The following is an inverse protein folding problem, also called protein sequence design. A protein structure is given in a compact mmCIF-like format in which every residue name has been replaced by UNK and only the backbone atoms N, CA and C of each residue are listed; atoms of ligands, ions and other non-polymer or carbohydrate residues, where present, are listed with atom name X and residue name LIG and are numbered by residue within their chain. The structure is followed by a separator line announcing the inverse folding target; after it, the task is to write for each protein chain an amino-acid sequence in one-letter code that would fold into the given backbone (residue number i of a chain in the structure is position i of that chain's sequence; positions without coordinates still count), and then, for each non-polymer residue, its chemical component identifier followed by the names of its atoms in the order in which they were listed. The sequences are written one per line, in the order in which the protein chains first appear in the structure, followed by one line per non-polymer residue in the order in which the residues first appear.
data_IF_826282517144
#
_entry.id   IF_826282517144
#
_cell.length_a   1.000
_cell.length_b   1.000
_cell.length_c   1.000
_cell.angle_alpha   90.00
_cell.angle_beta   90.00
_cell.angle_gamma   90.00
#
_symmetry.space_group_name_H-M   'P 1'
#
loop_
_entity.id
_entity.type
_entity.pdbx_description
1 polymer ?
#
# COMPACT_ATOMS: atom_id res chain seq x y z
N UNK A 1 10.49 -8.86 2.65
CA UNK A 1 10.75 -8.41 3.55
C UNK A 1 12.07 -7.54 2.58
N UNK A 2 12.10 -6.11 2.97
CA UNK A 2 13.56 -5.13 2.57
C UNK A 2 14.00 -4.36 3.64
N UNK A 3 14.73 -4.92 3.88
CA UNK A 3 16.03 -4.52 4.85
C UNK A 3 16.78 -2.91 3.91
N UNK A 4 16.50 -1.72 4.57
CA UNK A 4 16.99 -0.63 3.73
C UNK A 4 18.21 -0.91 4.37
N UNK A 5 19.56 -1.38 3.53
CA UNK A 5 20.86 -1.27 3.51
C UNK A 5 21.52 0.20 3.21
N UNK A 6 22.30 0.89 4.57
CA UNK A 6 22.44 2.48 4.08
C UNK A 6 23.47 2.09 2.86
N UNK A 7 23.67 2.66 2.19
CA UNK A 7 25.46 3.03 1.05
C UNK A 7 26.23 3.46 1.42
N UNK A 8 27.27 3.85 1.21
CA UNK A 8 28.96 4.26 1.28
C UNK A 8 28.37 6.01 1.53
N UNK A 9 27.26 6.74 0.54
CA UNK A 9 27.26 8.13 1.22
C UNK A 9 26.50 8.08 1.96
N UNK A 10 25.53 6.81 2.82
CA UNK A 10 25.11 7.27 4.14
C UNK A 10 25.97 7.46 5.21
N UNK A 11 27.35 6.61 4.89
CA UNK A 11 28.45 6.73 5.88
C UNK A 11 28.76 8.04 6.03
N UNK A 12 29.31 8.92 5.61
CA UNK A 12 30.09 10.41 5.55
C UNK A 12 28.28 11.62 5.82
N UNK A 13 27.25 10.89 5.62
CA UNK A 13 25.98 11.99 6.26
C UNK A 13 26.16 11.53 8.01
N UNK A 14 26.55 10.56 7.87
CA UNK A 14 26.65 9.79 9.67
C UNK A 14 27.54 10.00 10.42
N UNK A 15 28.91 10.93 9.89
CA UNK A 15 30.48 11.37 10.13
C UNK A 15 29.71 12.86 10.97
N UNK A 16 28.99 13.48 10.28
CA UNK A 16 28.20 15.42 11.08
C UNK A 16 27.48 14.85 12.09
N UNK A 17 26.62 13.80 11.50
CA UNK A 17 25.67 13.61 12.63
C UNK A 17 26.30 12.91 13.49
N UNK A 18 27.57 12.47 14.22
CA UNK A 18 27.81 11.69 15.26
C UNK A 18 28.57 12.79 15.47
N UNK A 19 29.74 14.00 14.82
CA UNK A 19 29.76 14.80 16.06
C UNK A 19 28.49 15.74 16.51
N UNK A 20 27.12 15.55 15.97
CA UNK A 20 26.17 16.32 16.90
C UNK A 20 25.01 15.28 17.69
N UNK A 21 25.34 13.93 17.57
CA UNK A 21 25.14 12.83 18.87
C UNK A 21 25.82 12.89 19.92
N UNK A 22 27.25 13.06 19.08
CA UNK A 22 28.10 12.82 20.96
C UNK A 22 27.74 14.27 21.77
N UNK A 23 27.35 15.57 21.07
CA UNK A 23 27.17 16.64 22.09
C UNK A 23 25.70 16.81 22.41
N UNK A 24 25.06 16.23 22.03
CA UNK A 24 23.68 16.38 22.36
C UNK A 24 22.86 15.12 21.80
N UNK A 25 22.80 13.66 22.36
CA UNK A 25 22.49 12.30 22.05
C UNK A 25 21.13 12.21 22.26
N UNK A 26 20.65 13.00 23.42
CA UNK A 26 19.43 12.86 23.15
C UNK A 26 17.99 13.25 22.33
N UNK A 27 18.58 14.63 21.66
CA UNK A 27 17.82 15.41 20.68
C UNK A 27 18.36 15.07 19.22
N UNK A 28 19.71 14.67 19.14
CA UNK A 28 19.66 13.70 17.67
C UNK A 28 18.87 12.57 18.05
N UNK A 29 19.12 11.61 18.50
CA UNK A 29 18.25 10.08 18.81
C UNK A 29 16.19 10.89 18.06
N UNK A 30 15.79 11.60 18.95
CA UNK A 30 14.82 12.18 18.49
C UNK A 30 14.66 12.27 17.36
N UNK A 31 15.67 13.38 16.72
CA UNK A 31 15.55 14.34 15.38
C UNK A 31 15.46 12.95 14.06
N UNK A 32 16.53 11.75 14.76
CA UNK A 32 16.55 10.60 13.87
C UNK A 32 15.41 10.07 13.99
N UNK A 33 14.80 9.48 14.85
CA UNK A 33 13.28 8.92 15.23
C UNK A 33 12.59 9.69 13.93
N UNK A 34 12.18 10.99 14.42
CA UNK A 34 11.12 11.92 14.12
C UNK A 34 12.17 11.61 12.31
N UNK A 35 12.94 12.26 11.73
CA UNK A 35 13.36 12.35 9.82
C UNK A 35 13.30 10.24 10.08
N UNK A 36 13.43 9.26 9.87
CA UNK A 36 12.92 8.20 10.05
C UNK A 36 11.42 7.75 10.08
N UNK A 37 10.81 7.98 10.67
CA UNK A 37 9.09 7.80 11.07
C UNK A 37 8.46 9.04 9.72
N UNK A 38 9.32 10.39 9.92
CA UNK A 38 8.44 11.12 8.85
C UNK A 38 8.67 10.31 6.92
N UNK A 39 9.96 9.62 7.12
CA UNK A 39 10.49 8.70 5.84
C UNK A 39 9.64 7.82 5.42
N UNK A 40 9.59 6.92 6.64
CA UNK A 40 8.65 6.05 6.51
C UNK A 40 6.93 6.32 6.13
N UNK A 41 6.62 7.28 6.94
CA UNK A 41 5.41 7.92 6.34
C UNK A 41 4.74 8.36 4.86
N UNK A 42 6.11 8.88 4.10
CA UNK A 42 6.12 9.39 2.98
C UNK A 42 5.96 8.05 1.67
N UNK A 43 7.07 7.51 1.91
CA UNK A 43 7.33 6.00 1.11
C UNK A 43 5.95 5.31 1.26
N UNK A 44 4.98 4.73 2.61
CA UNK A 44 4.00 4.39 2.78
C UNK A 44 3.16 5.13 1.69
N UNK A 45 2.92 6.27 1.62
CA UNK A 45 1.82 7.13 1.20
C UNK A 45 2.08 6.89 -0.56
N UNK A 46 3.44 6.77 -0.97
CA UNK A 46 4.03 6.31 -2.34
C UNK A 46 2.99 5.03 -2.95
N UNK A 47 3.38 3.77 -2.01
CA UNK A 47 3.08 2.57 -2.33
C UNK A 47 2.29 2.72 -2.32
N UNK A 48 1.09 3.41 -1.29
CA UNK A 48 -0.64 3.97 -1.44
C UNK A 48 -1.05 3.92 -2.59
N UNK A 49 -0.12 5.35 -3.26
CA UNK A 49 -0.43 5.82 -4.79
C UNK A 49 -0.31 5.07 -5.85
N UNK A 50 0.51 4.32 -5.67
CA UNK A 50 1.56 3.43 -7.18
C UNK A 50 -0.35 2.32 -6.90
N UNK A 51 -0.61 1.52 -5.75
CA UNK A 51 -1.22 0.58 -5.75
C UNK A 51 -2.52 1.10 -6.09
N UNK A 52 -3.14 2.51 -6.07
CA UNK A 52 -4.05 3.24 -6.22
C UNK A 52 -4.22 3.39 -7.83
N UNK A 53 -3.01 3.49 -8.28
CA UNK A 53 -2.66 3.83 -9.41
C UNK A 53 -2.69 3.43 -10.77
N UNK A 54 -2.63 1.82 -10.24
CA UNK A 54 -2.31 0.70 -10.91
C UNK A 54 -0.98 0.22 -11.41
N UNK A 55 -0.43 0.51 -10.17
CA UNK A 55 1.63 0.12 -10.30
C UNK A 55 2.39 1.25 -10.43
N UNK A 56 3.12 1.11 -10.44
CA UNK A 56 4.49 2.19 -10.42
C UNK A 56 4.26 2.38 -11.92
N UNK A 57 4.01 4.11 -12.20
CA UNK A 57 3.43 4.79 -13.33
C UNK A 57 2.42 4.17 -14.25
N UNK A 58 1.13 3.61 -13.14
CA UNK A 58 0.24 2.75 -13.62
C UNK A 58 0.44 1.32 -14.90
N UNK A 59 1.57 0.94 -14.79
CA UNK A 59 2.35 -0.22 -15.74
C UNK A 59 1.33 -1.67 -15.56
N UNK A 60 0.11 -1.99 -14.82
CA UNK A 60 -0.03 -3.09 -14.47
C UNK A 60 -1.32 -3.39 -15.05
N UNK A 61 -1.64 -4.31 -15.78
CA UNK A 61 -2.40 -5.21 -16.42
C UNK A 61 -4.10 -4.73 -15.73
N UNK A 62 -5.39 -4.37 -16.23
CA UNK A 62 -6.37 -4.29 -15.58
C UNK A 62 -6.93 -5.42 -15.38
N UNK A 63 -7.82 -5.54 -14.58
CA UNK A 63 -8.48 -6.68 -13.87
C UNK A 63 -8.96 -7.33 -14.82
N UNK A 64 -9.35 -8.64 -15.23
CA UNK A 64 -9.90 -9.19 -16.16
C UNK A 64 -11.71 -8.85 -16.20
N UNK A 65 -12.15 -8.54 -16.88
CA UNK A 65 -13.26 -7.98 -17.11
C UNK A 65 -14.57 -8.70 -16.44
N UNK A 66 -13.94 -10.17 -16.25
CA UNK A 66 -15.19 -10.79 -15.53
C UNK A 66 -15.62 -11.34 -13.96
N UNK A 67 -13.99 -10.33 -13.67
CA UNK A 67 -13.37 -10.49 -12.25
C UNK A 67 -14.30 -10.38 -11.19
N UNK A 68 -15.55 -8.85 -11.59
CA UNK A 68 -15.98 -8.82 -10.39
C UNK A 68 -17.81 -9.55 -10.59
N UNK A 69 -17.51 -10.66 -12.06
CA UNK A 69 -18.68 -11.39 -11.97
C UNK A 69 -18.15 -12.60 -10.98
N UNK A 70 -17.07 -13.33 -11.09
CA UNK A 70 -16.51 -14.35 -10.29
C UNK A 70 -16.28 -14.35 -8.70
N UNK A 71 -16.06 -13.05 -8.41
CA UNK A 71 -16.52 -12.67 -7.06
C UNK A 71 -17.56 -12.60 -6.32
N UNK A 72 -18.81 -12.05 -7.43
CA UNK A 72 -20.11 -12.20 -6.80
C UNK A 72 -20.59 -13.99 -6.87
N UNK A 73 -20.16 -14.14 -8.16
CA UNK A 73 -20.44 -16.38 -7.84
C UNK A 73 -19.73 -16.93 -6.87
N UNK A 74 -18.59 -16.59 -6.24
CA UNK A 74 -18.18 -17.14 -4.96
C UNK A 74 -19.25 -16.65 -3.61
N UNK A 75 -19.59 -15.67 -3.56
CA UNK A 75 -20.68 -15.26 -2.23
C UNK A 75 -22.27 -15.80 -2.58
N UNK A 76 -22.97 -16.35 -3.89
CA UNK A 76 -23.68 -16.93 -4.15
C UNK A 76 -24.32 -16.75 -5.96
N UNK A 77 -25.44 -17.32 -6.23
CA UNK A 77 -25.77 -17.04 -6.99
C UNK A 77 -25.98 -15.66 -7.92
N UNK A 78 -25.46 -15.89 -9.14
CA UNK A 78 -25.00 -14.55 -10.38
C UNK A 78 -26.05 -14.71 -10.81
N UNK A 79 -27.54 -13.82 -10.57
CA UNK A 79 -28.59 -13.41 -11.94
C UNK A 79 -28.29 -13.14 -12.86
N UNK A 80 -28.19 -13.77 -14.07
CA UNK A 80 -27.35 -13.40 -14.93
C UNK A 80 -28.89 -12.76 -15.92
N UNK A 81 -30.04 -12.60 -15.28
CA UNK A 81 -31.19 -12.32 -15.75
C UNK A 81 -31.76 -11.27 -15.18
N UNK A 82 -32.44 -10.33 -15.86
CA UNK A 82 -33.92 -9.58 -14.99
C UNK A 82 -35.23 -10.21 -15.65
N UNK A 83 -35.98 -9.47 -14.34
CA UNK A 83 -37.50 -10.30 -14.85
C UNK A 83 -38.54 -8.75 -15.00
N UNK A 84 -38.64 -8.64 -16.90
CA UNK A 84 -39.10 -7.36 -17.71
C UNK A 84 -41.02 -7.76 -17.57
N UNK A 85 -41.48 -6.77 -18.09
CA UNK A 85 -42.84 -6.93 -18.16
C UNK A 85 -42.91 -7.00 -19.82
N UNK A 86 -43.04 -7.90 -20.84
CA UNK A 86 -43.36 -8.41 -21.96
C UNK A 86 -44.29 -8.14 -22.60
N UNK A 87 -45.12 -7.87 -23.56
CA UNK A 87 -46.52 -7.74 -23.78
C UNK A 87 -47.20 -6.28 -24.06
N UNK A 88 -48.66 -6.47 -24.69
CA UNK A 88 -49.24 -5.02 -24.80
C UNK A 88 -49.77 -4.47 -23.59
N UNK A 89 -50.40 -3.74 -23.80
CA UNK A 89 -50.81 -3.18 -22.25
C UNK A 89 -51.64 -3.95 -22.14
N UNK A 90 -52.45 -4.55 -20.40
CA UNK A 90 -53.00 -5.90 -20.62
C UNK A 90 -53.05 -6.86 -20.37
N UNK A 91 -51.55 -7.31 -21.16
CA UNK A 91 -51.16 -9.16 -21.14
C UNK A 91 -50.10 -8.79 -20.79
N UNK A 92 -49.35 -7.74 -20.38
CA UNK A 92 -48.08 -7.96 -19.81
C UNK A 92 -47.55 -9.37 -18.77
N UNK A 93 -46.30 -9.64 -19.15
CA UNK A 93 -45.86 -11.11 -18.54
C UNK A 93 -44.63 -11.15 -17.97
N UNK A 94 -44.56 -11.19 -16.44
CA UNK A 94 -43.39 -11.29 -16.07
C UNK A 94 -42.39 -12.51 -16.97
N UNK A 95 -40.99 -11.74 -17.72
CA UNK A 95 -40.24 -12.92 -18.46
C UNK A 95 -38.66 -12.55 -18.20
N UNK A 96 -38.15 -13.82 -17.96
CA UNK A 96 -36.50 -13.27 -17.66
C UNK A 96 -36.01 -12.99 -18.97
N UNK A 97 -35.28 -12.19 -18.64
CA UNK A 97 -34.53 -11.06 -19.79
C UNK A 97 -32.88 -11.47 -19.90
N UNK A 98 -32.34 -12.17 -20.11
CA UNK A 98 -30.67 -12.24 -19.95
C UNK A 98 -29.93 -11.44 -20.07
N UNK A 99 -28.87 -10.88 -19.25
CA UNK A 99 -27.97 -9.75 -20.18
C UNK A 99 -26.97 -11.07 -20.94
N UNK A 100 -26.48 -9.90 -22.14
CA UNK A 100 -25.69 -11.16 -23.28
C UNK A 100 -24.16 -11.21 -22.30
N UNK A 101 -24.20 -9.93 -21.85
CA UNK A 101 -22.24 -10.29 -21.11
C UNK A 101 -22.59 -9.35 -19.92
N UNK A 102 -22.00 -10.02 -18.47
CA UNK A 102 -21.84 -9.61 -17.48
C UNK A 102 -20.24 -9.20 -17.27
N UNK A 103 -20.10 -7.97 -17.03
CA UNK A 103 -18.55 -7.52 -16.74
C UNK A 103 -18.61 -6.37 -15.98
N UNK A 104 -17.38 -6.91 -15.01
CA UNK A 104 -16.76 -6.07 -13.84
C UNK A 104 -16.28 -4.77 -13.80
N UNK A 105 -17.19 -3.88 -12.92
CA UNK A 105 -16.83 -2.45 -13.30
C UNK A 105 -15.36 -2.10 -12.72
N UNK A 106 -15.06 -3.39 -12.17
CA UNK A 106 -13.62 -2.92 -10.97
C UNK A 106 -12.26 -3.44 -12.01
N UNK A 107 -11.65 -2.87 -12.50
CA UNK A 107 -10.56 -2.56 -13.26
C UNK A 107 -8.68 -2.65 -12.14
N UNK A 108 -9.10 -1.84 -11.60
CA UNK A 108 -7.71 -1.57 -10.96
C UNK A 108 -7.25 -2.73 -9.35
N UNK A 109 -6.45 -3.38 -10.42
CA UNK A 109 -6.23 -4.20 -9.25
C UNK A 109 -5.68 -4.02 -7.48
N UNK A 110 -5.28 -5.01 -6.73
CA UNK A 110 -4.80 -4.53 -5.13
C UNK A 110 -5.36 -3.29 -4.61
N UNK A 111 -6.38 -2.32 -5.73
CA UNK A 111 -6.98 -1.45 -4.69
C UNK A 111 -7.39 -1.37 -3.45
N UNK A 112 -7.95 -2.23 -2.87
CA UNK A 112 -8.12 -2.28 -1.33
C UNK A 112 -7.09 -3.22 -0.42
N UNK A 113 -6.17 -3.17 -1.17
CA UNK A 113 -4.76 -3.83 -0.37
C UNK A 113 -3.76 -2.46 -0.19
N UNK A 114 -4.13 -1.38 -0.62
CA UNK A 114 -3.60 -0.47 -0.40
C UNK A 114 -3.46 0.03 0.82
N UNK A 115 -4.41 -0.14 1.29
CA UNK A 115 -5.42 0.68 2.42
C UNK A 115 -4.29 -0.69 3.68
N UNK A 116 -3.87 -1.80 3.17
CA UNK A 116 -2.88 -2.65 4.24
C UNK A 116 -1.59 -2.21 4.52
N UNK A 117 -1.11 -1.44 3.46
CA UNK A 117 0.30 -0.72 3.35
C UNK A 117 0.67 -0.21 4.86
N UNK A 118 1.77 -0.75 5.65
CA UNK A 118 1.92 -0.32 6.61
C UNK A 118 3.76 0.34 6.86
N UNK A 119 4.29 1.37 7.69
CA UNK A 119 5.67 0.83 8.20
C UNK A 119 5.91 0.90 9.73
N UNK A 120 6.43 0.87 10.68
CA UNK A 120 6.98 0.12 11.61
C UNK A 120 8.44 0.92 11.47
N UNK A 121 8.65 1.84 13.00
CA UNK A 121 9.59 1.99 13.60
C UNK A 121 10.23 1.38 14.57
N UNK A 122 11.63 0.49 13.93
CA UNK A 122 12.42 -0.09 14.82
C UNK A 122 13.26 0.88 15.70
N UNK A 123 13.23 1.42 16.83
CA UNK A 123 14.01 2.04 17.94
C UNK A 123 15.42 1.82 18.16
N UNK A 124 15.34 0.26 18.51
CA UNK A 124 16.61 -0.36 18.85
C UNK A 124 17.01 -0.46 17.76
N UNK A 125 16.89 -0.90 16.09
CA UNK A 125 17.61 -0.75 15.25
C UNK A 125 17.73 0.32 14.58
N UNK A 126 16.98 1.63 14.90
CA UNK A 126 16.75 2.58 13.92
C UNK A 126 16.43 3.06 12.65
N UNK A 127 15.57 1.70 12.32
CA UNK A 127 15.54 1.33 10.99
C UNK A 127 13.74 1.22 10.51
N UNK A 128 13.58 1.73 9.33
CA UNK A 128 11.82 1.94 8.90
C UNK A 128 11.55 0.36 8.18
N UNK A 129 10.45 -0.33 8.55
CA UNK A 129 10.07 -1.34 7.82
C UNK A 129 8.82 -0.83 6.92
N UNK A 130 8.48 -1.01 5.73
CA UNK A 130 7.89 -0.26 4.99
C UNK A 130 7.11 -1.25 4.29
N UNK A 131 5.65 -1.71 4.29
CA UNK A 131 5.02 -2.99 3.46
C UNK A 131 4.17 -3.32 3.89
N UNK A 132 3.65 -4.57 3.66
CA UNK A 132 2.31 -5.57 3.87
C UNK A 132 2.56 -6.29 5.49
N UNK A 133 2.93 -5.39 6.11
CA UNK A 133 3.24 -6.36 7.33
C UNK A 133 1.48 -6.86 8.52
N UNK A 134 1.78 -7.58 9.36
CA UNK A 134 0.75 -7.98 10.13
C UNK A 134 0.44 -7.06 11.18
N UNK A 135 -0.72 -6.48 11.13
CA UNK A 135 -0.60 -5.13 12.06
C UNK A 135 -2.28 -4.86 12.36
N UNK A 136 -2.73 -4.72 13.46
CA UNK A 136 -4.17 -4.10 13.76
C UNK A 136 -5.19 -4.12 12.27
N UNK A 137 -5.84 -4.67 11.75
CA UNK A 137 -6.71 -4.53 10.27
C UNK A 137 -6.19 -5.14 9.35
N UNK A 138 -4.67 -5.76 9.57
CA UNK A 138 -4.12 -6.41 8.22
C UNK A 138 -3.75 -8.51 8.88
N UNK A 139 -4.59 -8.59 8.13
CA UNK A 139 -4.03 -10.59 8.08
C UNK A 139 -3.36 -10.73 7.64
N UNK A 140 -3.16 -11.98 7.81
CA UNK A 140 -2.17 -12.99 7.45
C UNK A 140 -2.49 -13.88 5.64
N UNK A 141 -3.61 -13.17 5.85
CA UNK A 141 -3.91 -13.68 4.57
C UNK A 141 -4.07 -12.71 3.33
N UNK A 142 -3.73 -11.45 3.68
CA UNK A 142 -3.96 -9.64 2.92
C UNK A 142 -2.29 -9.79 2.46
N UNK A 143 -1.49 -10.38 3.31
CA UNK A 143 -0.10 -10.46 3.71
C UNK A 143 0.34 -11.59 2.22
N UNK A 144 -0.07 -12.61 2.55
CA UNK A 144 0.35 -13.63 1.58
C UNK A 144 -0.75 -13.43 -0.03
N UNK A 145 -1.66 -12.73 0.05
CA UNK A 145 -2.23 -12.08 -0.98
C UNK A 145 -0.81 -11.13 -1.78
N UNK A 146 -0.69 -10.27 -1.59
CA UNK A 146 -0.10 -8.88 -1.74
C UNK A 146 1.55 -9.75 -1.83
N UNK A 147 1.96 -10.85 -1.79
CA UNK A 147 2.92 -11.42 -1.90
C UNK A 147 3.05 -12.60 -3.25
N UNK A 148 1.58 -12.78 -3.27
CA UNK A 148 1.74 -13.77 -4.84
C UNK A 148 1.22 -12.33 -5.74
N UNK A 149 0.50 -11.81 -5.36
CA UNK A 149 0.72 -10.80 -6.14
C UNK A 149 1.97 -10.04 -6.52
N UNK A 150 2.55 -10.17 -5.91
CA UNK A 150 3.93 -9.12 -6.23
C UNK A 150 5.05 -9.93 -7.70
N UNK A 151 4.69 -11.41 -7.01
CA UNK A 151 5.27 -12.46 -7.81
C UNK A 151 5.06 -13.21 -9.15
N UNK A 152 3.36 -12.59 -9.04
CA UNK A 152 2.41 -13.34 -9.95
C UNK A 152 2.54 -14.83 -9.44
N UNK A 153 1.07 -15.27 -10.14
CA UNK A 153 1.12 -16.79 -10.01
C UNK A 153 0.13 -17.08 -10.92
N UNK A 154 0.10 -19.29 -11.21
CA UNK A 154 -0.78 -19.92 -11.97
C UNK A 154 -1.24 -20.63 -11.34
N UNK A 155 -3.03 -20.02 -11.97
CA UNK A 155 -3.61 -21.39 -11.24
C UNK A 155 -4.35 -22.55 -12.38
N UNK A 156 -4.49 -23.90 -11.68
CA UNK A 156 -4.97 -24.93 -12.73
C UNK A 156 -6.22 -24.69 -13.04
N UNK A 157 -6.73 -24.73 -13.91
CA UNK A 157 -8.34 -25.23 -14.14
C UNK A 157 -8.63 -26.50 -13.88
N UNK A 158 -9.36 -26.69 -13.08
CA UNK A 158 -9.85 -27.99 -12.63
C UNK A 158 -10.89 -28.21 -13.31
N UNK A 159 -12.04 -29.56 -13.75
CA UNK A 159 -13.07 -29.67 -14.17
C UNK A 159 -14.26 -28.96 -13.89
N UNK A 160 -13.94 -28.78 -12.39
CA UNK A 160 -15.07 -28.12 -11.22
C UNK A 160 -14.98 -26.72 -12.01
N UNK A 161 -13.85 -25.92 -12.00
CA UNK A 161 -13.79 -24.56 -12.08
C UNK A 161 -14.31 -24.09 -13.73
N UNK A 162 -13.68 -25.54 -14.39
CA UNK A 162 -13.96 -25.38 -16.32
C UNK A 162 -15.81 -24.95 -16.16
N UNK A 163 -16.62 -25.94 -15.46
CA UNK A 163 -18.22 -26.32 -15.38
C UNK A 163 -18.48 -25.09 -14.51
N UNK A 164 -18.03 -24.57 -13.35
CA UNK A 164 -18.69 -23.17 -13.19
C UNK A 164 -18.36 -21.93 -14.01
N UNK A 165 -17.39 -21.57 -14.77
CA UNK A 165 -16.77 -20.66 -16.06
C UNK A 165 -17.86 -21.00 -17.22
N UNK A 166 -18.18 -22.11 -17.11
CA UNK A 166 -19.40 -22.56 -18.60
C UNK A 166 -20.43 -21.65 -18.12
N UNK A 167 -21.23 -21.60 -16.70
CA UNK A 167 -22.29 -21.68 -16.39
C UNK A 167 -22.42 -20.09 -15.95
N UNK A 168 -21.80 -19.24 -16.18
CA UNK A 168 -21.53 -18.01 -15.69
C UNK A 168 -21.68 -17.26 -17.24
N UNK A 169 -21.36 -17.76 -18.02
CA UNK A 169 -20.99 -17.58 -19.61
C UNK A 169 -20.07 -17.33 -20.03
N UNK A 170 -18.78 -17.73 -19.40
CA UNK A 170 -17.45 -17.49 -19.99
C UNK A 170 -16.91 -18.90 -20.24
N UNK A 171 -16.89 -19.79 -21.36
CA UNK A 171 -16.32 -21.47 -21.56
C UNK A 171 -15.06 -20.86 -21.97
N UNK A 172 -14.57 -22.10 -21.25
CA UNK A 172 -12.99 -22.21 -21.38
C UNK A 172 -12.71 -23.13 -22.35
N UNK A 173 -11.39 -23.31 -23.40
CA UNK A 173 -11.45 -24.45 -23.73
C UNK A 173 -11.15 -25.38 -23.23
N UNK A 174 -11.00 -26.52 -23.88
CA UNK A 174 -10.19 -27.66 -23.13
C UNK A 174 -8.58 -27.64 -22.90
N UNK A 175 -7.97 -27.01 -24.08
CA UNK A 175 -6.69 -27.29 -24.18
C UNK A 175 -6.01 -25.78 -22.81
N UNK A 176 -6.66 -24.92 -22.93
CA UNK A 176 -6.35 -24.11 -21.86
C UNK A 176 -6.67 -24.95 -20.29
N UNK A 177 -5.47 -25.04 -19.61
CA UNK A 177 -5.23 -26.05 -18.05
C UNK A 177 -4.89 -25.05 -17.65
N UNK A 178 -3.92 -23.69 -18.03
CA UNK A 178 -3.92 -22.66 -16.54
C UNK A 178 -3.92 -21.60 -16.68
N UNK A 179 -4.40 -20.52 -15.87
CA UNK A 179 -4.60 -19.32 -15.93
C UNK A 179 -3.80 -18.59 -15.09
N UNK A 180 -2.83 -17.58 -15.76
CA UNK A 180 -2.09 -16.42 -15.61
C UNK A 180 -2.12 -15.57 -14.84
N UNK A 181 -1.86 -15.12 -14.02
CA UNK A 181 -1.94 -13.77 -13.46
C UNK A 181 -0.87 -13.23 -12.96
N UNK A 182 -0.64 -11.91 -13.85
CA UNK A 182 0.62 -11.25 -14.02
C UNK A 182 0.98 -10.83 -12.73
N UNK A 183 2.56 -10.32 -12.24
CA UNK A 183 3.32 -10.09 -11.33
C UNK A 183 2.71 -8.82 -11.63
N UNK A 184 2.99 -8.05 -9.94
CA UNK A 184 2.29 -6.73 -9.69
C UNK A 184 3.05 -6.35 -8.68
N UNK A 185 4.84 -6.08 -8.73
CA UNK A 185 5.46 -5.78 -7.76
C UNK A 185 5.41 -4.00 -7.55
N UNK A 186 5.04 -3.48 -6.18
CA UNK A 186 5.27 -1.83 -6.41
C UNK A 186 6.30 -1.83 -4.85
N UNK A 187 6.67 -2.70 -4.19
CA UNK A 187 7.87 -2.58 -2.86
C UNK A 187 8.93 -1.99 -3.76
N UNK A 188 9.43 -2.61 -4.01
CA UNK A 188 10.98 -3.09 -5.13
C UNK A 188 10.76 -2.14 -6.36
N UNK A 189 9.89 -1.47 -6.90
CA UNK A 189 10.23 -0.63 -7.94
C UNK A 189 10.08 0.90 -7.27
N UNK A 190 9.40 0.61 -6.52
CA UNK A 190 9.21 2.41 -5.73
C UNK A 190 10.45 2.58 -4.86
N UNK A 191 10.97 1.47 -4.70
CA UNK A 191 12.42 2.08 -3.51
C UNK A 191 13.54 1.89 -4.47
N UNK A 192 13.54 1.75 -5.80
CA UNK A 192 14.38 1.97 -6.49
C UNK A 192 14.19 3.29 -7.41
N UNK A 193 12.83 3.77 -7.22
CA UNK A 193 12.76 5.13 -8.07
C UNK A 193 12.82 6.21 -6.79
N UNK A 194 13.46 5.82 -5.89
CA UNK A 194 13.15 6.90 -4.38
C UNK A 194 14.47 6.29 -3.63
N UNK A 195 15.67 5.51 -3.96
CA UNK A 195 16.55 5.17 -2.99
C UNK A 195 17.52 6.54 -3.19
N UNK A 196 17.65 7.32 -4.23
CA UNK A 196 18.63 8.34 -4.05
C UNK A 196 17.97 9.76 -3.44
N UNK A 197 16.46 9.92 -3.16
CA UNK A 197 15.91 10.88 -2.55
C UNK A 197 15.95 10.69 -1.03
N UNK A 198 15.99 9.11 -0.62
CA UNK A 198 15.81 8.49 0.99
C UNK A 198 17.00 9.52 1.78
N UNK A 199 18.01 9.58 1.66
CA UNK A 199 18.73 9.82 2.18
C UNK A 199 18.60 11.22 2.69
N UNK A 200 18.69 12.27 1.39
CA UNK A 200 18.21 13.91 1.57
C UNK A 200 16.79 13.79 1.90
N UNK A 201 16.22 13.34 1.72
CA UNK A 201 14.68 13.42 2.61
C UNK A 201 15.12 13.57 4.63
N UNK A 202 15.65 12.57 4.57
CA UNK A 202 16.00 11.69 5.99
C UNK A 202 16.67 12.95 6.91
N UNK A 203 17.96 13.83 5.67
CA UNK A 203 18.86 14.14 6.43
C UNK A 203 18.12 15.95 6.37
N UNK A 204 17.24 16.13 5.29
CA UNK A 204 16.92 17.68 5.60
C UNK A 204 15.59 17.69 6.40
N UNK A 205 14.98 16.07 6.92
CA UNK A 205 14.26 16.34 8.21
C UNK A 205 14.35 16.26 9.59
N UNK A 206 15.80 15.41 9.51
CA UNK A 206 16.56 15.37 10.57
C UNK A 206 17.38 16.78 11.22
N UNK A 207 18.08 17.72 10.08
CA UNK A 207 18.43 19.02 10.52
C UNK A 207 17.36 19.89 11.00
N UNK A 208 16.13 19.73 10.49
CA UNK A 208 14.97 20.50 10.68
C UNK A 208 14.15 20.07 12.09
N UNK A 209 14.54 18.86 12.32
CA UNK A 209 13.93 18.36 13.88
C UNK A 209 14.43 18.77 15.03
N UNK A 210 16.09 18.84 14.36
CA UNK A 210 17.31 18.89 15.81
C UNK A 210 17.30 20.31 15.75
N UNK A 211 17.09 21.40 14.77
CA UNK A 211 17.10 23.31 15.25
C UNK A 211 15.81 23.18 16.13
N UNK A 212 14.17 22.57 15.45
CA UNK A 212 13.36 22.70 16.56
C UNK A 212 13.31 22.59 17.66
N UNK A 213 14.06 21.07 17.80
CA UNK A 213 14.28 20.97 19.53
C UNK A 213 15.25 21.72 20.36
N UNK A 214 16.45 22.41 19.78
CA UNK A 214 17.17 23.17 20.18
C UNK A 214 16.84 24.74 20.26
N UNK A 215 16.03 24.98 19.34
CA UNK A 215 15.50 26.59 19.69
C UNK A 215 13.99 26.28 20.38
N UNK A 216 13.18 25.19 20.47
CA UNK A 216 12.28 24.77 21.06
C UNK A 216 12.83 25.08 22.91
N UNK A 217 14.17 24.54 22.78
CA UNK A 217 14.76 24.86 24.28
C UNK A 217 15.00 25.95 24.86
N UNK A 218 15.77 27.01 23.80
CA UNK A 218 16.07 28.44 23.96
C UNK A 218 14.75 29.47 24.35
N UNK A 219 13.03 28.86 23.80
CA UNK A 219 12.34 29.62 23.89
C UNK A 219 11.05 29.32 25.10
N UNK A 220 11.73 27.90 25.94
CA UNK A 220 11.63 27.36 27.20
C UNK A 220 12.53 27.99 28.01
N UNK A 221 13.59 28.35 27.88
CA UNK A 221 14.69 28.93 29.20
C UNK A 221 14.28 30.38 29.00
N UNK A 222 13.83 31.09 28.35
CA UNK A 222 13.29 32.55 28.77
C UNK A 222 11.85 33.05 28.60
N UNK A 223 11.29 31.53 28.83
CA UNK A 223 9.79 31.46 29.37
C UNK A 223 9.55 31.49 31.11
N UNK A 224 11.18 30.70 31.44
CA UNK A 224 11.37 30.01 32.61
C UNK A 224 12.04 31.13 33.27
N UNK A 225 13.20 32.16 32.71
CA UNK A 225 13.37 33.17 33.18
C UNK A 225 12.49 34.59 33.56
N UNK A 226 11.32 34.26 32.99
CA UNK A 226 10.68 35.53 32.71
C UNK A 226 9.84 35.28 33.65
N UNK A 227 9.38 33.87 34.43
CA UNK A 227 8.87 33.26 35.42
C UNK A 227 9.15 33.86 36.39
N UNK A 228 10.58 33.46 36.56
CA UNK A 228 11.69 33.81 37.90
C UNK A 228 11.62 35.76 37.98
N UNK A 229 11.47 36.53 37.33
CA UNK A 229 11.67 37.99 37.19
C UNK A 229 10.76 38.73 38.26
N UNK A 230 8.95 37.59 37.67
CA UNK A 230 7.64 38.43 38.32
C UNK A 230 7.26 37.86 39.34
N UNK A 231 8.31 37.10 40.14
CA UNK A 231 8.40 37.28 41.71
C UNK A 231 9.50 37.83 42.31
N UNK A 232 9.71 38.45 42.06
CA UNK A 232 10.66 39.76 42.65
C UNK A 232 10.96 41.41 42.93
N UNK A 233 9.09 41.43 42.04
CA UNK A 233 8.80 42.95 42.14
C UNK A 233 7.35 42.79 43.45
#
# INVERSE_FOLDING_TARGET
MLEIHLDERGELAIENISALLKAFPQYAERATASALKSEGYRLKGLIQEAIRGGGVDGGWDELNPHTGVLARAKRGSVKNYRMVWKGRKGSKKRVRQYKEVMLSKKKAPLSKLAGAVRYEYDEDMQMVNIGFMQSAGVSDSMVRLARMHAKGYETRITPRMRKMLFALGFPVKKSTTTLKTPARPVIEPIFEQEKDNIMGNIERKFFRSLNRYLSGRAVKKESDLNVLTKEYH
#
